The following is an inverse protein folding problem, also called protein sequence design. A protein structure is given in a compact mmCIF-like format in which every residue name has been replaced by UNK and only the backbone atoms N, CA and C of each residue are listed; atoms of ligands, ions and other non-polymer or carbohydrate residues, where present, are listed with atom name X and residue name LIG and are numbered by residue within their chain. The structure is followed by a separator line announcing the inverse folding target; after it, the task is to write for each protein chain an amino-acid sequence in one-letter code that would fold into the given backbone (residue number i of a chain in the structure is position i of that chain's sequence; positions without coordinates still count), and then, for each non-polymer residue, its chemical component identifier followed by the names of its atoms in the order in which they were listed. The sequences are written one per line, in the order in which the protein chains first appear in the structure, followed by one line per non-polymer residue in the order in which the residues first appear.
data_IF_506797677469
#
_entry.id   IF_506797677469
#
_cell.length_a   1.000
_cell.length_b   1.000
_cell.length_c   1.000
_cell.angle_alpha   90.00
_cell.angle_beta   90.00
_cell.angle_gamma   90.00
#
_symmetry.space_group_name_H-M   'P 1'
#
loop_
_entity.id
_entity.type
_entity.pdbx_description
1 polymer ?
#
# COMPACT_ATOMS: atom_id res chain seq x y z
N UNK A 1 6.55 12.99 -8.57
CA UNK A 1 5.38 12.07 -8.69
C UNK A 1 5.24 11.03 -8.95
N UNK A 2 5.13 9.93 -8.12
CA UNK A 2 4.96 8.55 -7.98
C UNK A 2 4.21 7.83 -9.30
N UNK A 3 5.10 7.50 -10.17
CA UNK A 3 4.41 7.29 -11.56
C UNK A 3 4.38 5.47 -11.48
N UNK A 4 3.16 4.90 -11.97
CA UNK A 4 2.82 3.81 -11.97
C UNK A 4 4.45 3.36 -13.00
N UNK A 5 4.99 2.37 -12.57
CA UNK A 5 6.18 0.96 -13.12
C UNK A 5 5.38 0.35 -13.82
N UNK A 6 6.11 -0.16 -15.07
CA UNK A 6 5.37 -1.00 -16.21
C UNK A 6 4.88 -2.29 -15.85
N UNK A 7 5.49 -3.02 -14.78
CA UNK A 7 4.65 -4.14 -13.77
C UNK A 7 3.16 -3.35 -12.91
N UNK A 8 3.06 -2.23 -12.87
CA UNK A 8 2.20 -1.92 -12.02
C UNK A 8 0.36 -1.38 -13.06
N UNK A 9 1.06 -1.20 -14.29
CA UNK A 9 0.24 -0.74 -14.94
C UNK A 9 -0.25 -1.82 -15.60
N UNK A 10 0.63 -2.85 -16.00
CA UNK A 10 -0.18 -4.06 -16.02
C UNK A 10 -1.16 -5.04 -15.07
N UNK A 11 -0.29 -5.03 -13.85
CA UNK A 11 -1.32 -5.24 -12.60
C UNK A 11 -2.71 -4.06 -12.60
N UNK A 12 -2.60 -2.83 -12.60
CA UNK A 12 -3.82 -2.32 -12.96
C UNK A 12 -4.62 -2.92 -14.14
N UNK A 13 -4.42 -2.61 -15.16
CA UNK A 13 -5.13 -3.39 -16.43
C UNK A 13 -5.79 -4.83 -16.32
N UNK A 14 -5.21 -5.60 -15.73
CA UNK A 14 -5.49 -6.74 -15.50
C UNK A 14 -6.79 -6.83 -13.89
N UNK A 15 -6.96 -5.62 -13.22
CA UNK A 15 -7.53 -5.93 -12.23
C UNK A 15 -8.69 -4.97 -12.64
N UNK A 16 -8.64 -3.85 -13.41
CA UNK A 16 -9.76 -2.95 -14.34
C UNK A 16 -10.50 -3.88 -15.34
N UNK A 17 -9.81 -4.88 -16.05
CA UNK A 17 -10.52 -5.69 -16.75
C UNK A 17 -11.21 -6.86 -16.08
N UNK A 18 -11.10 -7.58 -14.90
CA UNK A 18 -11.73 -8.09 -13.91
C UNK A 18 -12.78 -7.56 -13.32
N UNK A 19 -12.64 -6.00 -12.88
CA UNK A 19 -13.79 -5.42 -11.82
C UNK A 19 -14.77 -4.95 -13.44
N UNK A 20 -14.86 -4.41 -14.66
CA UNK A 20 -15.22 -4.68 -15.78
C UNK A 20 -16.18 -5.53 -16.29
N UNK A 21 -15.61 -6.64 -16.29
CA UNK A 21 -16.14 -7.61 -16.34
C UNK A 21 -17.41 -8.27 -15.76
N UNK A 22 -16.82 -8.14 -14.07
CA UNK A 22 -18.00 -8.36 -13.17
C UNK A 22 -19.00 -7.34 -12.84
N UNK A 23 -18.72 -6.35 -13.43
CA UNK A 23 -19.86 -5.33 -13.65
C UNK A 23 -21.30 -5.63 -14.92
N UNK A 24 -20.34 -5.94 -16.12
CA UNK A 24 -20.77 -6.50 -17.51
C UNK A 24 -21.27 -7.73 -17.24
N UNK A 25 -21.07 -9.04 -16.79
CA UNK A 25 -21.29 -10.23 -16.66
C UNK A 25 -22.82 -10.76 -17.23
N UNK A 26 -23.97 -9.61 -16.69
CA UNK A 26 -25.36 -9.97 -16.38
C UNK A 26 -25.57 -8.90 -17.88
N UNK A 27 -25.12 -8.36 -18.67
CA UNK A 27 -25.66 -7.61 -19.58
C UNK A 27 -25.10 -6.28 -19.85
N UNK A 28 -25.60 -5.40 -20.77
CA UNK A 28 -25.31 -3.62 -20.95
C UNK A 28 -25.97 -3.18 -19.92
N UNK A 29 -25.36 -1.89 -19.29
CA UNK A 29 -26.32 -1.31 -18.54
C UNK A 29 -27.38 -0.24 -18.65
N UNK A 30 -28.49 -1.37 -18.46
CA UNK A 30 -29.69 -1.21 -19.14
C UNK A 30 -30.19 0.01 -18.63
N UNK A 31 -30.02 0.73 -17.70
CA UNK A 31 -30.50 1.64 -17.23
C UNK A 31 -29.87 3.08 -17.51
N UNK A 32 -28.86 3.03 -18.16
CA UNK A 32 -28.03 4.37 -18.78
C UNK A 32 -28.34 4.21 -20.78
N UNK A 33 -28.87 2.99 -20.93
CA UNK A 33 -29.39 3.01 -22.11
C UNK A 33 -30.69 3.34 -22.34
N UNK A 34 -31.94 3.56 -21.21
CA UNK A 34 -33.13 3.25 -21.20
C UNK A 34 -33.25 5.25 -21.29
N UNK A 35 -32.16 5.89 -20.45
CA UNK A 35 -32.54 7.16 -19.98
C UNK A 35 -31.15 8.03 -20.61
N UNK A 36 -30.35 8.07 -20.63
CA UNK A 36 -29.23 8.59 -21.61
C UNK A 36 -29.91 8.62 -23.29
N UNK A 37 -29.77 9.78 -23.78
CA UNK A 37 -29.51 9.48 -25.06
C UNK A 37 -28.63 9.51 -25.94
N UNK A 38 -28.47 8.43 -26.81
CA UNK A 38 -27.12 8.43 -27.92
C UNK A 38 -26.64 10.04 -27.83
N UNK A 39 -25.05 9.88 -27.76
CA UNK A 39 -24.32 11.39 -28.51
C UNK A 39 -24.07 12.28 -27.44
N UNK A 40 -24.90 12.04 -26.49
CA UNK A 40 -24.75 12.83 -25.34
C UNK A 40 -23.55 13.14 -24.49
N UNK A 41 -22.84 14.05 -24.39
CA UNK A 41 -21.77 14.39 -24.16
C UNK A 41 -21.74 14.69 -22.77
N UNK A 42 -20.57 14.90 -22.17
CA UNK A 42 -20.60 15.13 -20.11
C UNK A 42 -19.35 15.50 -19.82
N UNK A 43 -19.38 16.25 -18.93
CA UNK A 43 -18.71 16.61 -18.54
C UNK A 43 -18.14 16.16 -16.83
N UNK A 44 -17.71 15.35 -16.39
CA UNK A 44 -17.67 14.57 -15.42
C UNK A 44 -16.52 14.90 -13.82
N UNK A 45 -16.64 15.05 -12.84
CA UNK A 45 -15.82 15.60 -12.02
C UNK A 45 -15.07 14.55 -10.89
N UNK A 46 -14.59 13.96 -10.48
CA UNK A 46 -13.85 13.04 -9.16
C UNK A 46 -14.28 13.91 -8.00
N UNK A 47 -15.22 14.02 -6.87
CA UNK A 47 -15.16 15.04 -6.00
C UNK A 47 -14.50 14.37 -4.84
N UNK A 48 -13.85 14.35 -4.11
CA UNK A 48 -14.16 13.79 -2.45
C UNK A 48 -14.69 14.31 -1.57
N UNK A 49 -15.48 14.10 -0.88
CA UNK A 49 -16.44 13.94 0.41
C UNK A 49 -16.09 14.23 1.39
N UNK A 50 -14.89 13.85 1.47
CA UNK A 50 -13.94 14.33 3.06
C UNK A 50 -12.49 14.73 2.63
N UNK A 51 -11.57 15.06 3.71
CA UNK A 51 -9.95 15.36 3.47
C UNK A 51 -9.45 13.97 3.37
N UNK A 52 -8.24 13.57 2.75
CA UNK A 52 -7.79 12.59 2.42
C UNK A 52 -6.32 12.71 1.69
N UNK A 53 -5.60 11.86 1.06
CA UNK A 53 -4.63 12.01 0.32
C UNK A 53 -5.33 11.24 -1.10
N UNK A 54 -4.91 11.85 -2.75
CA UNK A 54 -5.77 10.99 -3.74
C UNK A 54 -4.44 9.57 -4.16
N UNK A 55 -5.12 9.00 -4.57
CA UNK A 55 -3.82 7.90 -5.11
C UNK A 55 -4.46 7.14 -6.07
N UNK A 56 -4.21 6.75 -7.28
CA UNK A 56 -4.90 6.42 -8.50
C UNK A 56 -6.09 6.77 -9.63
N UNK A 57 -5.13 8.30 -9.78
CA UNK A 57 -5.43 9.09 -10.97
C UNK A 57 -5.19 8.42 -12.01
N UNK A 58 -3.97 8.07 -12.57
CA UNK A 58 -3.95 7.38 -13.32
C UNK A 58 -4.66 5.85 -13.88
N UNK A 59 -5.14 5.54 -12.33
CA UNK A 59 -6.10 4.15 -12.68
C UNK A 59 -7.41 4.28 -13.41
N UNK A 60 -7.76 5.56 -12.40
CA UNK A 60 -9.49 6.15 -12.93
C UNK A 60 -8.85 6.44 -14.75
N UNK A 61 -8.28 7.38 -15.21
CA UNK A 61 -7.61 6.91 -16.66
C UNK A 61 -7.75 5.54 -17.29
N UNK A 62 -7.10 4.53 -16.97
CA UNK A 62 -6.89 3.08 -17.45
C UNK A 62 -8.22 3.04 -17.65
N UNK A 63 -9.21 3.37 -16.97
CA UNK A 63 -10.76 2.46 -16.50
C UNK A 63 -11.06 2.99 -17.97
N UNK A 64 -11.08 4.47 -18.06
CA UNK A 64 -11.63 5.22 -19.41
C UNK A 64 -10.89 4.61 -20.80
N UNK A 65 -9.75 4.06 -20.59
CA UNK A 65 -8.80 3.49 -21.69
C UNK A 65 -9.31 2.59 -22.06
N UNK A 66 -9.65 1.65 -21.50
CA UNK A 66 -10.34 0.35 -21.57
C UNK A 66 -11.58 0.13 -21.96
N UNK A 67 -12.41 1.18 -21.71
CA UNK A 67 -14.07 1.54 -22.06
C UNK A 67 -14.01 2.09 -22.90
N UNK A 68 -13.32 3.40 -23.26
CA UNK A 68 -13.76 4.21 -24.59
C UNK A 68 -12.52 4.22 -25.44
N UNK A 69 -11.26 3.90 -24.68
CA UNK A 69 -10.29 3.42 -25.99
C UNK A 69 -9.71 5.23 -25.23
N UNK A 70 -8.23 5.51 -25.78
CA UNK A 70 -7.30 6.32 -25.37
C UNK A 70 -7.84 7.77 -26.43
N UNK A 71 -8.63 7.66 -27.18
CA UNK A 71 -9.01 8.67 -27.84
C UNK A 71 -11.06 9.35 -27.46
N UNK A 72 -10.73 8.40 -26.76
CA UNK A 72 -12.48 8.30 -26.31
C UNK A 72 -12.78 9.56 -25.14
N UNK A 73 -12.13 10.27 -24.71
CA UNK A 73 -12.52 11.08 -23.73
C UNK A 73 -11.23 12.26 -23.83
N UNK A 74 -11.53 13.13 -22.99
CA UNK A 74 -10.67 14.23 -23.05
C UNK A 74 -10.61 14.80 -21.74
N UNK A 75 -9.62 14.36 -21.23
CA UNK A 75 -9.25 15.51 -19.63
C UNK A 75 -9.10 16.59 -19.70
N UNK A 76 -9.26 17.71 -18.67
CA UNK A 76 -9.68 18.71 -19.09
C UNK A 76 -8.93 19.42 -17.39
N UNK A 77 -8.87 18.66 -16.64
CA UNK A 77 -8.16 19.02 -15.43
C UNK A 77 -7.76 17.56 -14.39
N UNK A 78 -6.47 17.97 -13.86
CA UNK A 78 -6.22 16.73 -12.87
C UNK A 78 -5.33 16.92 -11.95
N UNK A 79 -4.92 16.18 -10.75
CA UNK A 79 -3.94 16.35 -9.85
C UNK A 79 -2.81 15.20 -9.71
N UNK A 80 -1.63 15.32 -9.53
CA UNK A 80 -1.33 14.03 -9.52
C UNK A 80 -1.01 13.64 -8.23
N UNK A 81 -0.90 12.27 -8.28
CA UNK A 81 -0.87 11.26 -6.78
C UNK A 81 -0.20 11.69 -5.90
N UNK A 82 -0.93 11.82 -4.55
CA UNK A 82 -0.22 12.17 -3.23
C UNK A 82 -0.41 13.45 -2.79
N UNK A 83 -1.19 14.17 -3.84
CA UNK A 83 -2.00 15.51 -3.24
C UNK A 83 -2.53 15.55 -1.66
N UNK A 84 -2.35 16.52 -1.05
CA UNK A 84 -3.51 16.24 -0.01
C UNK A 84 -4.93 16.84 -0.32
N UNK A 85 -6.16 15.82 -0.57
CA UNK A 85 -7.15 16.66 -1.02
C UNK A 85 -8.49 17.31 0.00
N UNK A 86 -9.16 18.07 -0.49
CA UNK A 86 -10.23 19.11 0.52
C UNK A 86 -11.60 18.50 -0.20
N UNK A 87 -12.50 18.00 0.69
CA UNK A 87 -14.00 18.13 0.05
C UNK A 87 -14.21 18.94 -0.66
N UNK A 88 -14.99 18.83 -1.75
CA UNK A 88 -15.52 19.58 -2.66
C UNK A 88 -14.67 20.06 -3.71
N UNK A 89 -13.34 19.72 -3.85
CA UNK A 89 -12.21 20.37 -4.54
C UNK A 89 -12.40 19.02 -6.05
N UNK A 90 -12.44 19.35 -7.22
CA UNK A 90 -12.18 18.59 -7.92
C UNK A 90 -10.63 17.81 -8.25
N UNK A 91 -10.71 16.43 -8.18
CA UNK A 91 -9.14 15.94 -8.28
C UNK A 91 -9.19 15.48 -9.55
N UNK A 92 -10.54 15.31 -10.92
CA UNK A 92 -10.09 14.86 -11.86
C UNK A 92 -11.49 15.29 -13.19
N UNK A 93 -11.19 15.78 -13.69
CA UNK A 93 -12.37 16.31 -14.75
C UNK A 93 -12.19 16.00 -15.99
N UNK A 94 -13.00 15.37 -16.50
CA UNK A 94 -13.09 14.91 -17.94
C UNK A 94 -14.15 14.90 -19.21
N UNK A 95 -14.52 14.95 -20.11
CA UNK A 95 -15.51 14.90 -20.78
C UNK A 95 -15.26 13.95 -21.50
N UNK A 96 -16.30 12.93 -21.79
CA UNK A 96 -16.75 11.81 -22.92
C UNK A 96 -18.45 11.70 -22.87
N UNK A 97 -18.68 10.80 -23.91
CA UNK A 97 -19.79 9.78 -23.73
C UNK A 97 -20.43 9.72 -22.71
N UNK A 98 -21.53 10.69 -22.31
CA UNK A 98 -22.36 10.25 -20.90
C UNK A 98 -22.39 8.46 -20.85
N UNK A 99 -23.13 7.85 -21.51
CA UNK A 99 -23.06 6.92 -21.47
C UNK A 99 -21.63 6.13 -20.39
N UNK A 100 -20.52 6.27 -21.22
CA UNK A 100 -19.32 5.30 -21.12
C UNK A 100 -19.35 5.88 -20.04
N UNK A 101 -19.16 6.81 -19.32
CA UNK A 101 -18.81 7.75 -18.07
C UNK A 101 -19.63 6.75 -17.06
N UNK A 102 -20.69 6.87 -17.22
CA UNK A 102 -21.63 5.71 -16.28
C UNK A 102 -21.59 4.40 -16.03
N UNK A 103 -21.43 4.09 -17.21
CA UNK A 103 -20.88 2.66 -17.05
C UNK A 103 -19.33 2.42 -16.17
N UNK A 104 -18.35 3.11 -16.43
CA UNK A 104 -17.53 3.50 -16.36
C UNK A 104 -16.84 3.41 -14.87
N UNK A 105 -18.03 4.10 -14.04
CA UNK A 105 -17.65 5.14 -12.59
C UNK A 105 -18.25 4.08 -11.52
N UNK A 106 -18.69 3.12 -11.60
CA UNK A 106 -18.34 2.37 -10.05
C UNK A 106 -16.91 1.51 -10.17
N UNK A 107 -16.57 0.71 -11.02
CA UNK A 107 -14.93 0.53 -11.40
C UNK A 107 -14.16 1.04 -11.08
N UNK A 108 -14.08 2.94 -11.59
CA UNK A 108 -13.30 3.59 -11.59
C UNK A 108 -13.44 4.20 -9.96
N UNK A 109 -14.52 4.28 -9.16
CA UNK A 109 -14.48 4.80 -8.05
C UNK A 109 -14.08 3.76 -7.44
N UNK A 110 -14.39 2.76 -7.05
CA UNK A 110 -14.20 1.51 -6.17
C UNK A 110 -12.28 1.41 -6.08
N UNK A 111 -12.07 1.35 -7.00
CA UNK A 111 -10.63 1.65 -7.65
C UNK A 111 -9.89 2.67 -6.35
N UNK A 112 -10.07 4.11 -6.62
CA UNK A 112 -10.07 4.95 -6.44
C UNK A 112 -9.69 5.38 -4.75
N UNK A 113 -11.16 5.11 -4.35
CA UNK A 113 -11.33 5.27 -3.17
C UNK A 113 -10.75 4.32 -2.05
N UNK A 114 -10.60 2.87 -2.74
CA UNK A 114 -9.95 1.80 -1.96
C UNK A 114 -8.11 2.66 -1.84
N UNK A 115 -7.74 2.67 -2.98
CA UNK A 115 -6.05 3.30 -3.06
C UNK A 115 -5.98 4.27 -1.98
N UNK A 116 -7.02 5.60 -2.44
CA UNK A 116 -6.77 6.57 -1.77
C UNK A 116 -7.07 6.63 -0.85
N UNK A 117 -7.98 5.36 0.12
CA UNK A 117 -8.02 5.14 1.20
C UNK A 117 -6.28 4.74 2.44
N UNK A 118 -5.78 3.89 0.95
CA UNK A 118 -4.77 3.64 1.55
C UNK A 118 -3.67 4.66 2.20
N UNK A 119 -3.33 5.52 1.31
CA UNK A 119 -2.85 6.70 0.99
C UNK A 119 -3.02 7.36 1.88
N UNK A 120 -4.12 7.55 2.49
CA UNK A 120 -4.42 8.45 3.23
C UNK A 120 -4.23 7.90 5.16
N UNK A 121 -4.34 6.65 5.24
CA UNK A 121 -3.93 6.04 6.62
C UNK A 121 -2.50 6.20 6.44
N UNK A 122 -1.81 5.84 5.24
CA UNK A 122 -0.24 5.64 5.36
C UNK A 122 0.15 7.14 5.61
N UNK A 123 -0.33 7.67 5.49
CA UNK A 123 0.23 9.87 5.07
C UNK A 123 0.17 9.77 6.74
N UNK A 124 -1.08 9.65 7.68
CA UNK A 124 -1.53 9.83 9.07
C UNK A 124 0.02 8.97 9.49
N UNK A 125 -0.01 8.28 9.50
CA UNK A 125 1.57 7.22 10.10
C UNK A 125 2.41 8.10 10.00
N UNK A 126 3.03 8.53 9.01
CA UNK A 126 4.54 8.75 7.86
C UNK A 126 4.08 10.25 9.07
N UNK A 127 3.23 10.91 9.08
CA UNK A 127 2.96 12.01 9.69
C UNK A 127 3.16 11.87 11.64
N UNK A 128 2.67 11.04 12.04
CA UNK A 128 2.57 10.62 13.18
C UNK A 128 4.21 10.04 14.10
N UNK A 129 5.35 9.72 12.84
CA UNK A 129 6.72 9.29 13.54
C UNK A 129 7.31 10.77 12.84
N UNK A 130 7.07 11.56 12.45
CA UNK A 130 7.67 13.04 11.93
C UNK A 130 9.38 13.16 12.83
N UNK A 131 10.22 13.82 12.37
CA UNK A 131 10.87 14.06 13.69
C UNK A 131 11.49 13.09 14.02
N UNK A 132 11.19 11.74 14.28
CA UNK A 132 12.21 10.59 13.92
C UNK A 132 12.92 9.85 12.85
N UNK A 133 13.84 9.19 12.86
CA UNK A 133 14.35 8.10 11.35
C UNK A 133 13.38 7.42 11.01
N UNK A 134 11.87 6.86 11.84
CA UNK A 134 11.61 5.59 11.41
C UNK A 134 10.78 5.84 9.91
N UNK A 135 11.07 4.85 9.39
CA UNK A 135 9.75 5.02 8.08
C UNK A 135 8.55 3.97 8.24
N UNK A 136 7.89 4.29 7.41
CA UNK A 136 6.51 3.02 7.86
C UNK A 136 6.26 2.43 6.76
N UNK A 137 6.37 1.27 7.12
CA UNK A 137 6.34 -0.22 5.65
C UNK A 137 5.11 -0.83 6.12
N UNK A 138 4.69 -1.44 4.84
CA UNK A 138 3.65 -2.16 4.04
C UNK A 138 3.93 -3.62 4.69
N UNK A 139 3.09 -4.65 4.68
CA UNK A 139 2.92 -5.84 4.50
C UNK A 139 2.82 -6.82 3.57
N UNK A 140 2.52 -7.88 3.56
CA UNK A 140 2.11 -9.33 2.97
C UNK A 140 0.50 -9.57 2.98
N UNK A 141 0.15 -8.40 3.71
CA UNK A 141 -1.63 -8.96 4.41
C UNK A 141 -1.89 -7.87 3.59
N UNK A 142 -1.97 -8.01 2.06
CA UNK A 142 -3.13 -7.47 1.29
C UNK A 142 -4.14 -7.53 0.28
N UNK A 143 -4.99 -7.70 0.12
CA UNK A 143 -5.85 -8.50 -0.85
C UNK A 143 -5.29 -9.50 -1.69
N UNK A 144 -6.09 -10.30 -2.31
CA UNK A 144 -5.61 -11.16 -3.02
C UNK A 144 -5.80 -10.31 -4.42
N UNK A 145 -5.23 -10.38 -5.22
CA UNK A 145 -4.82 -9.30 -6.87
C UNK A 145 -4.93 -7.92 -6.49
N UNK A 146 -4.48 -7.27 -5.52
CA UNK A 146 -4.86 -5.93 -5.89
C UNK A 146 -3.48 -5.82 -4.82
N UNK A 147 -2.41 -6.76 -4.31
CA UNK A 147 -1.33 -6.33 -3.41
C UNK A 147 -0.29 -5.17 -4.41
N UNK A 148 -0.04 -5.17 -5.90
CA UNK A 148 0.77 -4.46 -6.41
C UNK A 148 -0.20 -2.82 -6.22
N UNK A 149 -1.43 -2.45 -6.35
CA UNK A 149 -2.00 -1.38 -6.61
C UNK A 149 -2.24 -1.45 -4.78
N UNK A 150 -2.00 -2.34 -4.03
CA UNK A 150 -2.23 -1.36 -2.34
C UNK A 150 -0.51 -0.65 -2.45
N UNK A 151 0.46 -1.28 -2.86
CA UNK A 151 1.57 -0.71 -2.37
C UNK A 151 2.14 -0.03 -3.20
N UNK A 152 1.47 0.22 -4.16
CA UNK A 152 1.51 1.67 -4.93
C UNK A 152 1.08 3.05 -3.76
N UNK A 153 -0.09 2.46 -3.34
CA UNK A 153 -1.06 3.06 -2.64
C UNK A 153 -0.39 3.77 -1.30
N UNK A 154 0.32 2.78 -1.00
CA UNK A 154 1.14 3.14 0.35
C UNK A 154 2.48 4.00 -0.10
N UNK A 155 3.37 3.99 -0.86
CA UNK A 155 4.12 5.01 -1.66
C UNK A 155 3.51 5.61 -1.96
N UNK A 156 2.32 6.18 -2.54
CA UNK A 156 1.71 7.30 -2.76
C UNK A 156 1.38 8.65 -1.10
N UNK A 157 1.22 7.54 -0.44
CA UNK A 157 0.93 7.74 1.46
C UNK A 157 2.18 8.55 2.02
N UNK A 158 3.38 8.22 1.19
CA UNK A 158 5.15 8.39 2.11
C UNK A 158 5.66 7.22 2.55
N UNK A 159 4.68 6.56 2.38
CA UNK A 159 5.52 4.82 2.94
C UNK A 159 6.24 4.16 2.21
N UNK A 160 7.00 3.63 2.88
CA UNK A 160 7.78 2.60 1.51
C UNK A 160 7.46 0.82 1.68
N UNK A 161 7.83 0.20 0.35
CA UNK A 161 7.36 -0.68 0.63
C UNK A 161 8.37 -2.36 1.44
N UNK A 162 8.00 -2.83 1.99
CA UNK A 162 8.08 -3.86 2.57
C UNK A 162 7.94 -4.87 1.36
N UNK A 163 8.87 -6.17 1.12
CA UNK A 163 8.99 -7.90 -0.07
C UNK A 163 7.65 -7.32 -0.10
N UNK A 164 8.02 -7.86 -1.81
CA UNK A 164 6.47 -8.02 -2.83
C UNK A 164 5.89 -9.60 -2.65
N UNK A 165 6.80 -10.38 -2.70
CA UNK A 165 6.53 -11.42 -2.92
C UNK A 165 7.29 -12.69 -1.54
N UNK A 166 7.64 -14.20 -1.84
CA UNK A 166 7.92 -14.79 -0.89
C UNK A 166 9.41 -14.76 -1.33
N UNK A 167 9.75 -15.13 -2.56
CA UNK A 167 11.51 -15.00 -3.13
C UNK A 167 11.70 -13.66 -3.63
N UNK A 168 11.36 -12.75 -2.79
CA UNK A 168 12.11 -11.07 -2.98
C UNK A 168 13.22 -11.05 -2.12
N UNK A 169 12.83 -11.05 -0.29
CA UNK A 169 13.88 -11.03 0.87
C UNK A 169 12.97 -12.64 1.56
N UNK A 170 14.64 -12.86 1.69
CA UNK A 170 14.26 -13.92 2.84
C UNK A 170 13.55 -13.66 3.90
N UNK A 171 12.54 -14.09 4.70
CA UNK A 171 12.15 -13.74 5.89
C UNK A 171 11.94 -14.52 6.74
N UNK A 172 12.61 -15.59 7.88
CA UNK A 172 12.36 -16.14 9.14
C UNK A 172 11.70 -15.64 9.83
N UNK A 173 10.95 -16.73 10.33
CA UNK A 173 9.65 -16.54 11.00
C UNK A 173 9.79 -17.88 11.94
N UNK A 174 9.12 -17.31 12.73
CA UNK A 174 8.64 -18.73 14.15
C UNK A 174 8.42 -20.50 13.98
N UNK A 175 7.42 -20.02 12.45
CA UNK A 175 7.75 -21.62 11.76
C UNK A 175 8.63 -22.30 11.25
N UNK A 176 9.83 -21.39 10.78
CA UNK A 176 11.09 -21.63 10.39
C UNK A 176 11.99 -22.30 11.48
N UNK A 177 11.93 -21.25 12.54
CA UNK A 177 12.26 -21.48 13.35
C UNK A 177 12.43 -22.53 14.26
N UNK A 178 10.88 -22.69 14.29
CA UNK A 178 10.51 -24.47 15.09
C UNK A 178 10.65 -25.45 14.17
N UNK A 179 10.45 -25.65 12.95
CA UNK A 179 10.87 -26.50 11.99
C UNK A 179 13.05 -27.10 12.28
N UNK A 180 13.51 -25.42 12.08
CA UNK A 180 15.20 -26.18 12.63
C UNK A 180 15.62 -26.17 13.58
N UNK A 181 14.53 -25.22 14.62
CA UNK A 181 14.97 -26.20 15.86
C UNK A 181 15.44 -25.23 16.93
N UNK A 182 16.16 -23.73 15.96
CA UNK A 182 16.80 -22.35 16.27
C UNK A 182 16.83 -21.43 15.68
N UNK A 183 16.76 -20.17 16.03
CA UNK A 183 16.55 -19.19 15.01
C UNK A 183 18.03 -18.52 14.54
N UNK A 184 19.07 -19.28 14.88
CA UNK A 184 20.34 -19.01 14.15
C UNK A 184 20.88 -19.87 13.66
N UNK A 185 20.31 -21.29 13.17
CA UNK A 185 20.27 -22.58 12.65
C UNK A 185 19.42 -21.95 11.14
N UNK A 186 18.58 -21.65 11.76
CA UNK A 186 17.44 -21.62 10.13
C UNK A 186 18.07 -20.15 9.46
N UNK A 187 18.58 -18.91 10.22
CA UNK A 187 19.22 -17.86 9.32
C UNK A 187 20.33 -18.81 8.92
N UNK A 188 21.57 -19.56 9.25
CA UNK A 188 22.68 -19.79 8.65
C UNK A 188 21.84 -20.87 7.49
N UNK A 189 21.09 -21.33 7.56
CA UNK A 189 20.05 -22.47 6.48
C UNK A 189 19.87 -21.38 5.21
N UNK A 190 19.49 -20.76 5.66
CA UNK A 190 18.86 -19.59 4.41
C UNK A 190 19.75 -18.43 3.80
N UNK A 191 21.00 -18.49 4.34
CA UNK A 191 22.47 -18.12 3.63
C UNK A 191 23.26 -18.64 3.45
N UNK A 192 23.23 -20.06 3.64
CA UNK A 192 24.10 -21.08 2.71
C UNK A 192 22.98 -21.66 1.68
N UNK A 193 21.98 -21.10 1.66
CA UNK A 193 21.10 -21.82 0.09
C UNK A 193 20.84 -20.50 -0.53
N UNK A 194 20.99 -19.35 -0.55
CA UNK A 194 20.79 -18.14 -1.14
C UNK A 194 21.58 -16.76 -0.74
N UNK A 195 22.91 -16.45 -0.96
CA UNK A 195 23.46 -15.74 0.09
C UNK A 195 23.41 -14.42 -0.72
N UNK A 196 22.85 -14.42 -1.69
CA UNK A 196 22.73 -13.38 -2.59
C UNK A 196 21.30 -12.47 -1.76
N UNK A 197 20.31 -13.25 -1.05
CA UNK A 197 19.08 -12.34 -0.83
C UNK A 197 19.68 -11.83 0.18
N UNK A 198 18.97 -10.92 0.67
CA UNK A 198 18.52 -10.36 1.80
C UNK A 198 18.37 -11.14 2.48
N UNK A 199 18.91 -11.34 4.27
CA UNK A 199 17.98 -11.91 5.05
C UNK A 199 17.70 -10.94 6.27
N UNK A 200 16.14 -11.12 6.54
CA UNK A 200 15.37 -10.79 7.45
C UNK A 200 15.03 -11.65 8.94
N UNK A 201 15.13 -11.59 9.57
CA UNK A 201 14.69 -12.40 10.94
C UNK A 201 13.34 -12.03 11.56
N UNK A 202 12.75 -12.44 11.98
CA UNK A 202 11.66 -12.57 13.12
C UNK A 202 11.73 -13.20 14.49
N UNK A 203 11.54 -12.03 15.68
CA UNK A 203 12.34 -12.43 17.04
C UNK A 203 11.06 -11.90 17.72
N UNK A 204 10.56 -12.51 18.78
CA UNK A 204 9.46 -12.84 19.98
C UNK A 204 9.99 -12.36 21.03
N UNK A 205 11.20 -12.03 21.40
CA UNK A 205 12.11 -11.55 22.33
C UNK A 205 13.71 -11.36 22.51
N UNK A 206 14.13 -10.62 23.88
CA UNK A 206 15.29 -10.08 23.98
C UNK A 206 16.38 -11.17 23.68
N UNK A 207 16.46 -12.22 24.25
CA UNK A 207 16.91 -13.50 24.08
C UNK A 207 17.43 -14.00 22.54
N UNK A 208 16.19 -14.18 22.01
CA UNK A 208 16.36 -14.47 19.99
C UNK A 208 17.53 -13.07 19.98
N UNK A 209 16.86 -11.76 20.06
CA UNK A 209 17.82 -11.13 19.26
C UNK A 209 18.97 -11.15 19.95
N UNK A 210 19.69 -11.62 20.80
CA UNK A 210 21.25 -11.23 21.33
C UNK A 210 21.72 -12.42 20.57
N UNK A 211 20.52 -13.60 20.02
CA UNK A 211 21.16 -15.01 19.79
C UNK A 211 21.49 -14.26 17.91
N UNK A 212 20.56 -13.83 17.64
CA UNK A 212 20.60 -13.48 16.19
C UNK A 212 21.73 -11.80 15.94
N UNK A 213 21.71 -11.05 16.41
CA UNK A 213 22.96 -9.57 16.37
C UNK A 213 24.09 -10.54 16.18
N UNK A 214 24.73 -11.47 17.09
CA UNK A 214 25.91 -12.23 16.68
C UNK A 214 26.41 -12.54 14.75
N UNK A 215 25.38 -12.45 14.36
CA UNK A 215 24.91 -13.13 12.95
C UNK A 215 24.74 -11.92 12.01
N UNK A 216 24.82 -10.76 12.65
CA UNK A 216 24.46 -9.44 11.72
C UNK A 216 23.35 -9.51 10.01
N UNK A 217 22.12 -9.96 10.70
CA UNK A 217 21.06 -10.29 9.74
C UNK A 217 20.78 -8.38 9.49
N UNK A 218 20.21 -8.38 7.42
CA UNK A 218 20.14 -6.80 6.89
C UNK A 218 19.23 -6.21 7.78
N UNK A 219 18.17 -7.40 8.75
CA UNK A 219 16.89 -6.93 9.07
C UNK A 219 16.31 -7.64 10.38
N UNK A 220 16.10 -7.12 11.68
CA UNK A 220 15.55 -8.26 12.79
C UNK A 220 13.94 -7.15 12.75
N UNK A 221 13.01 -8.04 12.46
CA UNK A 221 11.88 -8.07 12.75
C UNK A 221 11.38 -8.31 14.66
N UNK A 222 11.02 -7.09 15.48
CA UNK A 222 10.45 -7.52 16.39
C UNK A 222 9.37 -7.69 16.67
N UNK A 223 8.58 -8.95 16.48
CA UNK A 223 7.53 -9.08 16.88
C UNK A 223 6.76 -8.89 18.26
N UNK A 224 5.74 -8.17 18.01
CA UNK A 224 4.90 -7.67 19.72
C UNK A 224 5.66 -7.47 20.59
N UNK A 225 7.34 -6.78 20.50
CA UNK A 225 7.76 -6.51 21.44
C UNK A 225 7.18 -4.61 22.27
N UNK A 226 7.08 -5.01 23.32
CA UNK A 226 6.84 -3.52 24.05
C UNK A 226 7.97 -2.77 24.03
N UNK A 227 7.68 -1.19 23.97
CA UNK A 227 8.11 0.33 23.73
C UNK A 227 9.71 -0.39 24.52
N UNK A 228 9.65 -0.69 25.66
CA UNK A 228 10.90 -0.36 26.98
C UNK A 228 11.54 -1.87 26.31
N UNK A 229 10.96 -3.09 25.72
CA UNK A 229 11.57 -4.33 24.68
C UNK A 229 12.13 -3.53 23.53
N UNK A 230 11.45 -2.52 23.11
CA UNK A 230 11.81 -2.29 21.56
C UNK A 230 13.37 -1.01 21.43
N UNK A 231 13.39 -0.19 22.81
CA UNK A 231 14.26 0.55 23.48
C UNK A 231 15.59 -0.04 23.64
N UNK A 232 15.13 -1.63 24.39
CA UNK A 232 16.58 -2.11 25.09
C UNK A 232 16.72 -2.46 23.73
N UNK A 233 16.28 -3.17 22.72
CA UNK A 233 16.62 -4.03 21.23
C UNK A 233 17.25 -2.68 20.90
N UNK A 234 17.06 -1.80 20.67
CA UNK A 234 18.11 -0.38 19.60
C UNK A 234 18.72 -0.09 20.63
N UNK A 235 19.28 -0.10 21.60
CA UNK A 235 20.62 -0.28 22.32
C UNK A 235 21.82 -1.59 22.16
N UNK A 236 21.24 -2.66 22.21
CA UNK A 236 22.05 -3.71 21.95
C UNK A 236 22.42 -3.67 20.68
N UNK A 237 21.41 -3.48 19.85
CA UNK A 237 21.49 -3.43 18.28
C UNK A 237 22.86 -1.99 18.56
N UNK A 238 22.55 -0.91 18.41
CA UNK A 238 23.54 -0.10 18.66
C UNK A 238 24.60 -0.02 19.14
N UNK A 239 25.47 -0.96 20.20
CA UNK A 239 26.28 -1.47 20.72
C UNK A 239 27.21 -2.74 19.98
N UNK A 240 26.35 -3.06 19.43
CA UNK A 240 26.51 -4.52 18.91
C UNK A 240 27.26 -4.77 17.84
N UNK A 241 26.17 -4.56 17.32
CA UNK A 241 25.67 -4.38 15.43
C UNK A 241 25.14 -3.67 14.49
N UNK A 242 25.76 -2.43 14.76
CA UNK A 242 24.89 -0.92 14.43
C UNK A 242 24.47 -0.89 12.80
N UNK A 243 24.47 -1.83 11.78
CA UNK A 243 24.64 -1.71 10.46
C UNK A 243 23.27 -2.87 10.28
N UNK A 244 22.54 -3.40 11.43
CA UNK A 244 21.60 -4.74 11.14
C UNK A 244 20.41 -3.23 11.79
N UNK A 245 19.22 -3.66 10.80
CA UNK A 245 17.99 -2.92 10.72
C UNK A 245 17.37 -3.41 11.60
N UNK A 246 16.45 -2.68 12.31
CA UNK A 246 15.34 -2.47 13.09
C UNK A 246 13.92 -1.99 12.83
N UNK A 247 12.70 -3.42 12.66
CA UNK A 247 11.66 -3.08 12.50
C UNK A 247 10.81 -3.55 13.55
N UNK A 248 9.97 -2.95 14.20
CA UNK A 248 8.85 -2.87 14.65
C UNK A 248 7.18 -3.55 14.33
N UNK A 249 7.18 -4.68 14.62
CA UNK A 249 5.76 -5.08 13.63
C UNK A 249 4.75 -6.19 15.17
N UNK A 250 3.70 -5.36 14.81
CA UNK A 250 2.44 -5.90 16.12
C UNK A 250 2.42 -5.38 16.79
N UNK A 251 1.13 -5.07 17.62
CA UNK A 251 0.87 -4.79 18.42
C UNK A 251 0.79 -2.54 18.25
N UNK A 252 0.99 -2.21 16.80
CA UNK A 252 1.19 -0.68 16.87
C UNK A 252 0.31 -0.29 16.29
N UNK A 253 -0.29 0.38 16.95
CA UNK A 253 -1.48 1.63 16.45
C UNK A 253 -1.08 3.13 16.17
N UNK A 254 -1.81 4.07 15.78
CA UNK A 254 -1.73 5.32 15.35
C UNK A 254 -1.05 6.34 16.19
N UNK A 255 -1.87 6.15 17.45
CA UNK A 255 -1.29 6.60 18.95
C UNK A 255 -0.09 6.69 19.75
N UNK A 256 0.02 4.69 19.49
CA UNK A 256 1.69 4.61 19.84
C UNK A 256 2.68 4.43 18.79
N UNK A 257 2.74 5.19 17.55
CA UNK A 257 3.35 5.12 16.41
C UNK A 257 4.81 6.19 16.75
N UNK A 258 4.27 7.41 17.35
CA UNK A 258 4.96 8.24 17.84
C UNK A 258 6.31 7.70 18.74
N UNK A 259 5.70 6.73 19.87
CA UNK A 259 6.27 6.92 21.19
C UNK A 259 7.51 5.13 20.03
N UNK A 260 6.77 3.95 19.49
CA UNK A 260 7.81 3.10 19.23
C UNK A 260 8.96 4.01 18.20
N UNK A 261 8.72 4.97 17.11
CA UNK A 261 9.45 5.52 16.38
C UNK A 261 10.51 6.18 17.40
N UNK A 262 10.09 6.63 18.04
CA UNK A 262 11.29 7.67 19.20
C UNK A 262 12.23 6.49 20.20
N UNK A 263 12.34 5.05 20.16
CA UNK A 263 13.06 4.56 20.24
C UNK A 263 14.18 4.30 19.69
N UNK A 264 13.98 4.72 18.57
CA UNK A 264 14.95 4.66 17.52
C UNK A 264 15.40 3.51 16.29
N UNK A 265 14.03 2.84 16.00
CA UNK A 265 13.89 1.58 15.29
C UNK A 265 13.65 2.17 13.75
N UNK A 266 14.48 1.60 12.76
CA UNK A 266 14.34 2.44 11.78
C UNK A 266 12.85 2.10 10.83
N UNK A 267 12.10 1.20 10.91
CA UNK A 267 10.73 0.75 10.48
C UNK A 267 9.68 0.37 11.31
N UNK A 268 8.65 1.19 11.01
CA UNK A 268 7.29 0.27 11.69
C UNK A 268 6.38 -0.41 10.67
N UNK A 269 6.14 -1.67 10.52
CA UNK A 269 5.71 -2.58 10.05
C UNK A 269 4.05 -2.37 9.90
N UNK A 270 3.06 -1.64 9.49
CA UNK A 270 1.63 -1.90 9.69
C UNK A 270 0.70 -2.05 8.75
N UNK A 271 0.52 -3.71 8.86
CA UNK A 271 -0.62 -4.50 8.49
C UNK A 271 -1.58 -3.73 7.66
N UNK A 272 -2.12 -3.26 8.93
CA UNK A 272 -3.41 -2.20 8.76
C UNK A 272 -3.53 -1.31 7.49
N UNK A 273 -2.47 -1.31 6.91
CA UNK A 273 -2.32 -0.07 5.93
C UNK A 273 -3.16 -0.59 4.63
N UNK A 274 -3.06 -1.96 4.55
CA UNK A 274 -3.55 -3.03 3.47
C UNK A 274 -4.93 -3.88 3.86
N UNK A 275 -4.68 -4.16 5.00
CA UNK A 275 -5.69 -5.58 5.61
C UNK A 275 -7.30 -4.69 5.91
N UNK A 276 -7.26 -3.35 6.45
CA UNK A 276 -7.88 -2.63 7.63
C UNK A 276 -8.33 -1.46 6.70
N UNK A 277 -8.18 -1.38 5.51
CA UNK A 277 -8.86 0.20 4.70
C UNK A 277 -10.08 0.57 4.92
N UNK A 278 -10.14 2.11 5.17
CA UNK A 278 -11.60 2.38 4.88
C UNK A 278 -11.12 3.36 3.90
N UNK A 279 -12.25 3.41 2.73
CA UNK A 279 -12.45 4.02 1.66
C UNK A 279 -12.33 5.48 2.27
N UNK A 280 -11.97 5.82 1.33
CA UNK A 280 -11.83 7.58 1.32
C UNK A 280 -12.90 7.69 -0.15
N UNK A 281 -14.25 8.48 0.66
CA UNK A 281 -15.07 8.74 0.12
C UNK A 281 -15.24 9.72 -0.91
N UNK A 282 -15.06 9.36 -2.43
CA UNK A 282 -14.97 10.23 -3.76
C UNK A 282 -16.26 9.78 -4.67
N UNK A 283 -16.93 10.61 -4.92
CA UNK A 283 -18.37 10.58 -6.19
C UNK A 283 -17.98 11.21 -7.47
N UNK A 284 -18.71 11.10 -8.48
CA UNK A 284 -18.52 11.34 -9.81
C UNK A 284 -19.34 12.36 -9.81
N UNK A 285 -19.58 13.84 -10.19
CA UNK A 285 -20.31 14.84 -9.93
C UNK A 285 -20.56 15.00 -11.44
N UNK A 286 -21.61 15.08 -12.74
CA UNK A 286 -21.84 15.23 -13.90
C UNK A 286 -22.56 17.14 -14.00
#
# INVERSE_FOLDING_TARGET
MTMLSDCELDAARDTIRRALHEDLQYGLDITTQATVPAGTVATASMVPREPGVIAGVDVALLVLDEMLGVDGYRVLDRVGDGVRLQPGQPLLTVQAAASALLTAERTMLNLVCHMSGIATVTASWVDAVRGTKAKIRDTRKTLPGLRVLQKYAVRVGGGVNHRLGLGDVALIKDNHVAAVGSVVGALRAVRAAASELSCEVEVDSLEQLDAVLAEEPELILLDNFAVWQTQAAVQRRNTRAPAVLLESSGGLSLENAATYAGTGVDYLAVGALTHSVRILDIGLDM
#
